data_IF_006871026756
#
_entry.id   IF_006871026756
#
_cell.length_a   1.000
_cell.length_b   1.000
_cell.length_c   1.000
_cell.angle_alpha   90.00
_cell.angle_beta   90.00
_cell.angle_gamma   90.00
#
_symmetry.space_group_name_H-M   'P 1'
#
loop_
_entity.id
_entity.type
_entity.pdbx_description
1 polymer ?
#
# COMPACT_ATOMS: atom_id res chain seq x y z
N UNK A 1 -38.63 28.23 8.48
CA UNK A 1 -37.43 28.14 8.25
C UNK A 1 -37.71 26.16 8.45
N UNK A 2 -37.61 25.61 7.26
CA UNK A 2 -37.35 24.34 6.88
C UNK A 2 -35.95 23.98 7.03
N UNK A 3 -35.47 22.59 7.66
CA UNK A 3 -33.91 22.58 7.52
C UNK A 3 -33.62 21.62 6.13
N UNK A 4 -32.82 22.12 5.20
CA UNK A 4 -32.67 21.19 3.94
C UNK A 4 -31.72 19.78 4.47
N UNK A 5 -32.16 19.21 4.76
CA UNK A 5 -31.36 17.82 4.14
C UNK A 5 -31.29 17.56 3.04
N UNK A 6 -30.04 17.60 2.57
CA UNK A 6 -29.60 16.88 1.31
C UNK A 6 -28.98 15.56 1.55
N UNK A 7 -30.04 14.60 1.09
CA UNK A 7 -29.37 13.13 1.08
C UNK A 7 -27.96 13.16 0.21
N UNK A 8 -26.72 12.55 1.44
CA UNK A 8 -25.88 12.09 0.15
C UNK A 8 -25.66 10.57 0.18
N UNK A 9 -26.10 9.80 -0.75
CA UNK A 9 -25.90 8.22 -1.12
C UNK A 9 -25.02 7.50 0.08
N UNK A 10 -24.79 7.15 1.05
CA UNK A 10 -24.15 6.29 1.87
C UNK A 10 -25.15 5.17 2.17
N UNK A 11 -25.95 4.71 1.54
CA UNK A 11 -26.25 3.45 1.28
C UNK A 11 -25.60 2.29 -0.30
N UNK A 12 -24.03 2.03 0.15
CA UNK A 12 -23.78 0.84 -0.32
C UNK A 12 -24.38 -0.28 0.78
N UNK A 13 -25.18 -1.15 0.36
CA UNK A 13 -25.46 -2.79 0.72
C UNK A 13 -24.67 -3.26 1.63
N UNK A 14 -24.51 -3.36 3.04
CA UNK A 14 -23.82 -4.50 3.77
C UNK A 14 -24.32 -5.67 3.41
N UNK A 15 -24.31 -6.35 2.06
CA UNK A 15 -24.67 -7.76 1.64
C UNK A 15 -24.11 -8.37 2.57
N UNK A 16 -25.00 -9.68 2.78
CA UNK A 16 -24.96 -10.81 3.00
C UNK A 16 -23.69 -11.77 3.44
N UNK A 17 -23.00 -11.15 4.52
CA UNK A 17 -22.18 -12.52 5.42
C UNK A 17 -21.17 -12.68 4.41
N UNK A 18 -20.25 -12.73 3.31
CA UNK A 18 -19.26 -12.83 2.97
C UNK A 18 -18.00 -11.79 3.24
N UNK A 19 -17.22 -12.91 3.96
CA UNK A 19 -15.90 -12.63 4.83
C UNK A 19 -15.10 -12.24 3.12
N UNK A 20 -14.59 -10.72 3.70
CA UNK A 20 -14.25 -10.48 1.59
C UNK A 20 -12.45 -11.06 2.68
N UNK A 21 -12.08 -11.91 2.03
CA UNK A 21 -11.28 -12.78 2.53
C UNK A 21 -9.59 -12.04 1.36
N UNK A 22 -8.70 -12.16 1.98
CA UNK A 22 -6.91 -11.50 2.01
C UNK A 22 -7.18 -11.89 0.86
N UNK A 23 -5.87 -11.19 -0.02
CA UNK A 23 -5.59 -12.09 -1.64
C UNK A 23 -4.67 -12.91 -1.65
N UNK A 24 -3.80 -13.41 -0.43
CA UNK A 24 -2.90 -14.78 -0.55
C UNK A 24 -3.68 -16.46 -0.11
N UNK A 25 -4.90 -16.03 0.28
CA UNK A 25 -5.84 -17.41 0.79
C UNK A 25 -6.34 -17.98 -1.03
N UNK A 26 -6.71 -17.67 -1.56
CA UNK A 26 -6.67 -18.35 -2.99
C UNK A 26 -5.79 -18.44 -3.69
N UNK A 27 -4.47 -18.43 -2.82
CA UNK A 27 -3.33 -18.92 -3.85
C UNK A 27 -2.45 -20.33 -2.89
N UNK A 28 -3.33 -20.46 -2.42
CA UNK A 28 -2.67 -21.48 -0.69
C UNK A 28 -2.91 -23.14 -1.31
N UNK A 29 -4.15 -23.19 -1.89
CA UNK A 29 -4.62 -24.40 -2.54
C UNK A 29 -3.69 -24.52 -4.08
N UNK A 30 -3.29 -23.96 -4.55
CA UNK A 30 -2.13 -24.06 -5.72
C UNK A 30 -0.68 -24.18 -5.89
N UNK A 31 -0.22 -24.11 -4.35
CA UNK A 31 1.01 -23.77 -4.32
C UNK A 31 1.84 -22.26 -4.47
N UNK A 32 0.84 -21.55 -4.68
CA UNK A 32 1.25 -20.30 -5.27
C UNK A 32 1.89 -19.24 -4.15
N UNK A 33 2.85 -18.71 -4.61
CA UNK A 33 3.43 -17.71 -3.75
C UNK A 33 2.93 -15.65 -4.14
N UNK A 34 2.80 -15.10 -3.04
CA UNK A 34 2.64 -14.01 -3.25
C UNK A 34 3.77 -13.20 -2.98
N UNK A 35 4.03 -12.24 -3.70
CA UNK A 35 5.14 -10.91 -3.44
C UNK A 35 4.46 -9.96 -3.56
N UNK A 36 4.62 -8.85 -1.95
CA UNK A 36 3.99 -7.76 -1.62
C UNK A 36 5.86 -6.87 -1.63
N UNK A 37 5.55 -5.65 -2.31
CA UNK A 37 6.17 -4.74 -2.00
C UNK A 37 5.54 -3.64 -1.23
N UNK A 38 6.05 -3.42 0.00
CA UNK A 38 5.32 -1.86 1.08
C UNK A 38 6.63 -0.98 0.50
N UNK A 39 6.13 0.20 0.51
CA UNK A 39 6.60 1.66 0.32
C UNK A 39 6.38 3.10 0.65
N UNK A 40 7.38 4.22 1.00
CA UNK A 40 6.90 5.42 1.93
C UNK A 40 7.57 5.81 2.52
N UNK A 41 7.23 7.06 3.24
CA UNK A 41 8.49 7.90 3.79
C UNK A 41 8.28 7.76 5.44
N UNK A 42 9.22 7.34 6.29
CA UNK A 42 9.23 7.34 7.99
C UNK A 42 8.11 8.18 8.29
N UNK A 43 7.44 7.45 8.75
CA UNK A 43 6.26 8.27 9.34
C UNK A 43 4.88 7.60 9.10
N UNK A 44 4.84 7.06 7.93
CA UNK A 44 3.30 5.98 7.27
C UNK A 44 3.07 5.07 7.72
N UNK A 45 3.67 4.34 8.73
CA UNK A 45 2.80 3.61 8.86
C UNK A 45 3.70 2.11 8.67
N UNK A 46 4.41 1.74 7.23
CA UNK A 46 4.94 1.19 6.22
C UNK A 46 5.79 -0.33 7.56
N UNK A 47 5.99 0.03 8.45
CA UNK A 47 7.07 -1.60 9.13
C UNK A 47 5.70 -1.96 10.03
N UNK A 48 4.70 -1.24 10.63
CA UNK A 48 3.77 -1.63 11.17
C UNK A 48 2.33 -2.77 10.43
N UNK A 49 2.24 -1.39 9.08
CA UNK A 49 1.26 -2.32 7.80
C UNK A 49 1.81 -3.80 7.81
N UNK A 50 2.93 -3.98 7.32
CA UNK A 50 3.98 -4.76 6.83
C UNK A 50 3.70 -6.16 8.67
N UNK A 51 3.98 -5.57 9.19
CA UNK A 51 3.41 -6.86 10.75
C UNK A 51 2.07 -7.44 10.59
N UNK A 52 1.31 -6.66 10.36
CA UNK A 52 -0.42 -6.75 10.48
C UNK A 52 -0.63 -7.43 9.61
N UNK A 53 -0.04 -7.72 8.50
CA UNK A 53 -0.26 -8.16 7.02
C UNK A 53 0.65 -9.51 7.20
N UNK A 54 1.80 -9.51 7.99
CA UNK A 54 2.19 -10.70 8.16
C UNK A 54 1.75 -11.92 8.89
N UNK A 55 1.50 -11.44 10.52
CA UNK A 55 1.08 -12.06 11.36
C UNK A 55 -0.55 -12.35 10.74
N UNK A 56 -1.23 -11.96 10.08
CA UNK A 56 -2.61 -12.58 10.04
C UNK A 56 -2.05 -13.01 8.63
N UNK A 57 -1.02 -13.44 7.90
CA UNK A 57 -0.60 -14.34 7.22
C UNK A 57 -0.55 -15.76 8.00
N UNK A 58 0.14 -15.45 8.76
CA UNK A 58 0.71 -16.51 9.79
C UNK A 58 -0.45 -17.25 10.54
N UNK A 59 -1.70 -16.35 10.80
CA UNK A 59 -2.69 -17.44 11.57
C UNK A 59 -3.26 -18.12 10.92
N UNK A 60 -3.60 -17.66 9.37
CA UNK A 60 -4.13 -18.63 8.35
C UNK A 60 -3.00 -19.66 8.08
N UNK A 61 -2.08 -20.12 8.68
CA UNK A 61 -1.11 -20.99 8.53
C UNK A 61 -0.13 -20.59 6.78
N UNK A 62 -0.13 -19.39 6.75
CA UNK A 62 0.96 -18.93 5.14
C UNK A 62 2.43 -19.20 5.86
N UNK A 63 2.89 -19.09 5.26
CA UNK A 63 4.42 -19.65 5.16
C UNK A 63 4.87 -17.81 4.95
N UNK A 64 5.51 -16.99 5.67
CA UNK A 64 6.04 -15.40 6.00
C UNK A 64 7.18 -15.63 5.61
N UNK A 65 7.77 -14.56 4.52
CA UNK A 65 8.97 -13.90 4.92
C UNK A 65 9.20 -12.37 4.86
N UNK A 66 9.75 -11.61 5.69
CA UNK A 66 9.74 -10.39 5.96
C UNK A 66 11.54 -10.26 5.30
N UNK A 67 11.75 -8.80 4.75
CA UNK A 67 13.29 -8.23 4.19
C UNK A 67 12.78 -7.33 4.10
N UNK A 68 13.36 -6.14 5.69
CA UNK A 68 13.30 -4.71 5.42
C UNK A 68 14.32 -4.03 4.87
N UNK A 69 14.28 -3.22 4.33
CA UNK A 69 15.21 -2.45 3.63
C UNK A 69 15.01 -0.93 4.07
N UNK A 70 15.18 -0.68 5.29
CA UNK A 70 15.39 0.78 6.08
C UNK A 70 16.42 1.70 5.43
N UNK A 71 16.22 2.86 4.78
CA UNK A 71 16.70 3.66 4.45
C UNK A 71 17.08 4.17 6.20
N UNK A 72 18.52 4.36 6.48
CA UNK A 72 18.85 4.67 8.11
C UNK A 72 18.38 5.96 8.40
N UNK A 73 17.39 7.04 7.96
CA UNK A 73 16.95 7.58 7.95
C UNK A 73 15.43 7.28 8.76
N UNK A 74 15.50 7.64 10.21
CA UNK A 74 14.66 7.74 11.06
C UNK A 74 13.10 8.92 11.32
N UNK A 75 13.32 9.60 9.98
CA UNK A 75 11.89 10.41 9.19
C UNK A 75 12.07 11.28 8.37
N UNK A 76 11.03 10.75 7.26
CA UNK A 76 11.43 11.59 5.64
C UNK A 76 12.30 10.85 5.14
N UNK A 77 12.79 9.63 5.22
CA UNK A 77 13.81 9.07 4.45
C UNK A 77 12.32 7.64 4.13
N UNK A 78 13.27 7.55 2.59
CA UNK A 78 12.73 6.05 2.24
C UNK A 78 12.68 4.68 2.99
N UNK A 79 11.48 4.68 3.23
CA UNK A 79 11.41 2.94 3.40
C UNK A 79 10.42 1.92 2.76
N UNK A 80 11.08 0.88 2.38
CA UNK A 80 10.72 -0.29 1.76
C UNK A 80 10.87 -1.39 2.25
N UNK A 81 9.66 -2.20 2.22
CA UNK A 81 9.25 -3.66 2.90
C UNK A 81 8.93 -4.56 2.21
N UNK A 82 9.77 -5.75 1.60
CA UNK A 82 9.63 -7.32 1.19
C UNK A 82 8.81 -8.47 1.95
N UNK A 83 7.84 -8.07 1.46
CA UNK A 83 6.71 -9.07 2.14
C UNK A 83 6.32 -10.29 1.40
N UNK A 84 6.74 -11.68 1.52
CA UNK A 84 6.52 -12.90 0.56
C UNK A 84 5.90 -13.81 1.47
N UNK A 85 4.67 -14.63 1.02
CA UNK A 85 3.84 -15.27 1.36
C UNK A 85 4.14 -16.14 0.22
N UNK A 86 3.46 -17.57 1.07
CA UNK A 86 3.30 -18.82 0.64
C UNK A 86 4.37 -19.92 0.74
N UNK A 87 4.31 -21.46 -0.32
CA UNK A 87 5.08 -22.61 0.43
C UNK A 87 6.83 -22.41 0.34
N UNK A 88 6.37 -21.52 -1.17
CA UNK A 88 7.90 -21.07 -2.44
C UNK A 88 9.03 -19.97 -1.57
N UNK A 89 8.30 -19.32 -0.96
CA UNK A 89 8.69 -18.22 -1.17
C UNK A 89 10.87 -18.28 0.03
N UNK A 90 11.83 -18.40 -0.94
CA UNK A 90 12.87 -18.92 -0.74
C UNK A 90 13.36 -17.79 -0.90
N UNK A 91 14.11 -16.88 0.42
CA UNK A 91 14.78 -15.81 0.71
C UNK A 91 14.22 -14.40 1.00
N UNK A 92 14.41 -13.55 1.44
CA UNK A 92 13.80 -12.21 2.35
C UNK A 92 13.51 -11.30 1.10
N UNK A 93 14.05 -11.05 0.16
CA UNK A 93 14.64 -10.14 -0.95
C UNK A 93 12.71 -10.81 -2.03
N UNK A 94 12.18 -9.77 -2.60
CA UNK A 94 11.66 -9.40 -3.93
C UNK A 94 12.51 -9.55 -4.76
N UNK A 95 12.74 -10.51 -5.94
CA UNK A 95 13.21 -10.37 -6.81
C UNK A 95 12.70 -9.41 -8.11
N UNK A 96 13.50 -8.83 -8.94
CA UNK A 96 12.92 -7.78 -9.76
C UNK A 96 11.51 -8.12 -10.63
N UNK A 97 10.71 -7.00 -11.33
CA UNK A 97 9.72 -7.86 -12.01
C UNK A 97 8.59 -9.25 -11.46
N UNK A 98 9.20 -9.42 -10.30
CA UNK A 98 8.45 -10.60 -9.44
C UNK A 98 7.05 -10.34 -8.14
N UNK A 99 7.33 -9.26 -7.99
CA UNK A 99 6.01 -8.05 -7.13
C UNK A 99 4.52 -8.60 -7.77
N UNK A 100 3.75 -9.15 -6.91
CA UNK A 100 2.20 -9.43 -7.09
C UNK A 100 1.67 -7.71 -6.83
N UNK A 101 1.80 -7.22 -5.87
CA UNK A 101 1.20 -5.97 -5.09
C UNK A 101 2.25 -5.44 -4.83
N UNK A 102 2.09 -3.97 -5.42
CA UNK A 102 2.93 -2.79 -4.20
C UNK A 102 1.79 -1.68 -3.45
N UNK A 103 1.97 -1.55 -2.00
CA UNK A 103 1.02 -0.89 -1.30
C UNK A 103 1.83 -0.15 -1.03
N UNK A 104 1.57 1.18 -1.91
CA UNK A 104 2.14 2.37 -1.56
C UNK A 104 1.85 3.67 -0.85
N UNK A 105 2.21 3.83 0.23
CA UNK A 105 1.91 5.47 1.16
C UNK A 105 2.41 6.38 0.93
N UNK A 106 3.02 6.56 -0.32
CA UNK A 106 3.50 7.90 -1.12
C UNK A 106 3.95 7.80 -2.16
N UNK A 107 3.21 8.62 -2.98
CA UNK A 107 3.11 8.98 -4.41
C UNK A 107 4.89 8.64 -5.55
N UNK A 108 6.33 9.34 -5.05
CA UNK A 108 7.33 9.38 -5.47
C UNK A 108 8.74 8.20 -5.01
N UNK A 109 7.72 7.14 -4.16
CA UNK A 109 8.11 6.30 -3.63
C UNK A 109 7.46 4.93 -3.96
N UNK A 110 6.44 4.89 -4.68
CA UNK A 110 5.82 4.13 -5.69
C UNK A 110 6.41 4.09 -7.10
N UNK A 111 7.07 5.22 -7.53
CA UNK A 111 7.87 5.08 -8.77
C UNK A 111 9.21 4.75 -8.57
N UNK A 112 9.26 5.03 -7.36
CA UNK A 112 10.97 3.92 -6.85
C UNK A 112 10.88 2.79 -7.06
N UNK A 113 10.02 2.23 -6.52
CA UNK A 113 10.03 0.71 -6.67
C UNK A 113 9.22 -0.09 -7.93
N UNK A 114 8.70 0.66 -8.68
CA UNK A 114 8.53 0.06 -10.20
C UNK A 114 9.36 -1.06 -10.50
N UNK A 115 10.19 -1.01 -10.47
CA UNK A 115 11.44 -1.82 -10.90
C UNK A 115 11.13 -3.49 -10.14
N UNK A 116 10.46 -3.42 -9.39
CA UNK A 116 10.07 -5.34 -8.55
C UNK A 116 8.59 -5.47 -9.18
N UNK A 117 7.86 -4.84 -9.40
CA UNK A 117 7.13 -5.08 -10.37
C UNK A 117 6.82 -5.65 -11.28
N UNK A 118 6.11 -7.27 -11.15
CA UNK A 118 5.51 -7.56 -12.33
C UNK A 118 4.54 -7.04 -13.52
N UNK A 119 4.69 -7.41 -14.68
CA UNK A 119 3.62 -6.89 -15.54
C UNK A 119 2.22 -6.67 -15.34
N UNK A 120 1.63 -5.52 -15.47
CA UNK A 120 0.24 -6.05 -14.51
C UNK A 120 0.02 -6.34 -13.27
N UNK A 121 0.78 -5.62 -12.36
CA UNK A 121 0.60 -5.92 -10.57
C UNK A 121 -0.08 -5.12 -10.46
N UNK A 122 -0.72 -5.24 -9.41
CA UNK A 122 -1.88 -4.41 -8.42
C UNK A 122 -0.90 -3.40 -7.91
N UNK A 123 -1.55 -1.83 -7.72
CA UNK A 123 -0.41 -0.95 -7.14
C UNK A 123 -1.95 -0.28 -6.33
N UNK A 124 -1.68 -0.57 -5.10
CA UNK A 124 -2.84 0.47 -4.09
C UNK A 124 -1.64 1.73 -3.79
N UNK A 125 -2.17 2.73 -3.87
CA UNK A 125 -1.74 4.36 -3.89
C UNK A 125 -2.33 5.03 -2.82
N UNK A 126 -1.86 5.52 -1.77
CA UNK A 126 -1.86 7.22 -1.32
C UNK A 126 -1.31 8.22 -1.90
N UNK A 127 -2.06 8.63 -2.56
CA UNK A 127 -2.08 10.24 -3.50
C UNK A 127 -1.50 11.18 -2.96
N UNK A 128 -1.51 11.18 -1.53
CA UNK A 128 -0.96 12.59 -0.29
C UNK A 128 0.56 12.41 -0.85
N UNK A 129 1.66 13.38 -1.17
CA UNK A 129 2.46 13.76 -1.34
C UNK A 129 3.40 13.77 0.10
N UNK A 130 4.47 13.34 0.04
CA UNK A 130 5.14 13.89 1.42
C UNK A 130 6.49 14.96 0.82
N UNK A 131 6.23 16.09 0.90
CA UNK A 131 7.23 17.26 0.34
C UNK A 131 8.10 17.59 1.44
N UNK A 132 9.48 16.89 1.48
CA UNK A 132 10.63 16.74 1.77
C UNK A 132 11.25 18.49 2.80
N UNK A 133 11.83 18.63 3.48
CA UNK A 133 12.49 19.73 3.90
C UNK A 133 13.24 20.80 2.54
N UNK A 134 13.75 19.64 1.51
CA UNK A 134 14.87 20.33 0.46
C UNK A 134 13.88 20.88 -0.62
N UNK A 135 12.56 20.40 -0.42
CA UNK A 135 11.84 20.61 -1.24
C UNK A 135 10.91 21.97 -0.89
N UNK A 136 10.58 21.94 0.13
CA UNK A 136 10.23 23.69 1.14
C UNK A 136 10.98 24.52 0.77
N UNK A 137 12.40 23.86 0.76
CA UNK A 137 13.73 25.34 0.61
C UNK A 137 13.52 25.36 -0.68
N UNK A 138 13.07 24.75 -2.00
CA UNK A 138 13.82 25.05 -3.45
C UNK A 138 14.70 24.46 -3.41
N UNK A 139 15.58 23.89 -3.29
CA UNK A 139 16.71 22.54 -3.11
C UNK A 139 16.14 21.74 -4.16
N UNK A 140 15.13 21.35 -3.85
CA UNK A 140 14.62 19.82 -4.78
C UNK A 140 13.25 19.88 -5.15
N UNK A 141 12.64 20.03 -6.59
CA UNK A 141 11.08 19.83 -7.16
C UNK A 141 10.68 18.37 -7.22
N UNK A 142 9.40 18.10 -6.22
CA UNK A 142 8.72 17.03 -6.07
C UNK A 142 8.01 16.80 -7.77
N UNK A 143 7.69 15.90 -8.08
CA UNK A 143 6.86 15.66 -9.71
C UNK A 143 5.44 16.35 -9.55
N UNK A 144 4.68 16.14 -10.27
CA UNK A 144 3.24 17.37 -10.02
C UNK A 144 2.90 14.74 -9.54
N UNK A 145 2.08 14.67 -8.95
CA UNK A 145 1.16 14.05 -8.33
C UNK A 145 0.84 13.09 -9.67
N UNK A 146 -0.18 14.05 -9.98
CA UNK A 146 -1.00 13.47 -11.68
C UNK A 146 0.23 12.84 -12.67
N UNK A 147 0.77 13.06 -12.85
CA UNK A 147 1.95 12.78 -13.91
C UNK A 147 2.73 11.04 -13.37
N UNK A 148 3.48 11.10 -11.87
CA UNK A 148 3.40 9.92 -11.38
C UNK A 148 2.06 9.13 -11.71
N UNK A 149 0.55 9.11 -10.94
CA UNK A 149 -0.38 8.24 -11.07
C UNK A 149 -0.36 7.70 -12.50
N UNK A 150 -0.06 8.88 -13.47
CA UNK A 150 -0.59 8.52 -15.00
C UNK A 150 0.53 7.55 -15.19
N UNK A 151 1.79 7.63 -15.23
CA UNK A 151 2.93 6.90 -15.53
C UNK A 151 3.02 5.62 -15.67
N UNK A 152 1.87 4.98 -13.65
CA UNK A 152 2.29 3.88 -12.90
C UNK A 152 0.84 3.06 -13.68
N UNK A 153 -0.12 4.01 -14.00
CA UNK A 153 -1.68 3.42 -14.26
C UNK A 153 -1.71 3.14 -15.70
N UNK A 154 -0.62 3.61 -16.92
CA UNK A 154 -0.78 2.83 -18.19
C UNK A 154 0.39 1.56 -17.97
N UNK A 155 0.66 0.85 -16.84
CA UNK A 155 1.76 -0.21 -17.00
C UNK A 155 1.70 -1.29 -15.76
N UNK A 156 0.37 -0.13 -14.99
CA UNK A 156 0.10 -1.50 -13.60
C UNK A 156 -1.59 -1.03 -13.85
N UNK A 157 -1.90 -2.26 -12.45
CA UNK A 157 -3.53 -2.28 -12.49
C UNK A 157 -3.63 -1.57 -11.09
N UNK A 158 -3.92 0.00 -11.51
CA UNK A 158 -3.73 1.23 -10.78
C UNK A 158 -5.18 1.14 -9.54
N UNK A 159 -5.28 1.38 -8.00
CA UNK A 159 -6.42 1.67 -7.21
C UNK A 159 -5.07 3.06 -6.88
N UNK A 160 -5.89 4.44 -7.18
CA UNK A 160 -5.52 5.31 -6.26
C UNK A 160 -6.78 5.50 -5.26
N UNK A 161 -5.99 6.22 -3.85
CA UNK A 161 -6.72 5.96 -3.01
C UNK A 161 -6.49 7.31 -1.85
N UNK A 162 -7.22 8.49 -1.53
CA UNK A 162 -7.23 9.48 -0.75
C UNK A 162 -7.04 9.12 0.67
N UNK A 163 -6.31 7.81 0.85
CA UNK A 163 -6.04 7.47 2.27
C UNK A 163 -5.55 8.25 3.29
N UNK A 164 -4.96 9.21 3.16
CA UNK A 164 -5.13 10.78 4.42
C UNK A 164 -6.16 11.11 4.66
N UNK A 165 -6.91 11.84 3.81
CA UNK A 165 -8.26 11.95 3.76
C UNK A 165 -8.96 11.08 4.71
N UNK A 166 -9.46 9.89 4.11
CA UNK A 166 -9.95 9.03 4.53
C UNK A 166 -9.93 8.83 5.88
N UNK A 167 -8.64 8.81 6.47
CA UNK A 167 -7.69 8.57 7.67
C UNK A 167 -8.57 9.88 8.61
N UNK A 168 -8.13 11.55 8.11
CA UNK A 168 -8.67 12.10 8.49
C UNK A 168 -9.63 12.11 9.10
N UNK A 169 -11.18 11.49 8.12
CA UNK A 169 -12.04 11.74 8.13
C UNK A 169 -12.65 10.82 9.31
N UNK A 170 -11.91 9.50 9.45
CA UNK A 170 -11.94 8.69 10.41
C UNK A 170 -11.89 8.89 11.80
N UNK A 171 -10.77 10.06 11.94
CA UNK A 171 -10.27 10.32 13.11
C UNK A 171 -9.06 11.01 13.42
N UNK A 172 -8.24 10.42 11.98
CA UNK A 172 -6.72 11.54 12.08
C UNK A 172 -5.45 10.73 11.35
N UNK A 173 -5.13 11.17 10.76
CA UNK A 173 -3.77 10.95 10.04
C UNK A 173 -3.16 9.84 10.16
N UNK A 174 -2.86 9.66 11.92
CA UNK A 174 -1.94 8.07 11.89
C UNK A 174 -3.10 6.98 11.87
N UNK A 175 -4.19 6.91 11.55
CA UNK A 175 -4.96 5.83 10.76
C UNK A 175 -4.70 5.42 9.27
N UNK A 176 -3.92 6.57 8.36
CA UNK A 176 -3.80 6.29 6.65
C UNK A 176 -3.61 4.98 6.52
N UNK A 177 -2.49 4.10 7.43
CA UNK A 177 -2.42 2.40 7.62
C UNK A 177 -3.49 1.87 7.74
N UNK A 178 -4.46 1.98 8.17
CA UNK A 178 -5.11 0.79 8.51
C UNK A 178 -6.43 1.32 7.46
N UNK A 179 -6.50 2.56 6.88
CA UNK A 179 -7.34 2.70 5.69
C UNK A 179 -6.29 1.83 4.61
N UNK A 180 -5.37 1.82 4.37
CA UNK A 180 -4.51 1.33 3.41
C UNK A 180 -4.21 -0.10 3.46
N UNK A 181 -4.90 -0.30 4.76
CA UNK A 181 -4.69 -2.20 4.36
C UNK A 181 -6.01 -2.85 4.00
N UNK A 182 -7.47 -1.89 4.71
CA UNK A 182 -8.62 -2.43 4.48
C UNK A 182 -8.87 -2.05 3.00
N UNK A 183 -7.95 -1.41 2.26
CA UNK A 183 -8.25 -1.46 0.64
C UNK A 183 -7.34 -2.91 0.36
N UNK A 184 -6.61 -3.54 1.12
CA UNK A 184 -6.11 -4.85 0.32
C UNK A 184 -7.07 -5.98 0.69
N UNK A 185 -8.34 -5.89 1.23
CA UNK A 185 -9.65 -7.08 1.95
C UNK A 185 -10.75 -7.03 0.71
#
# INVERSE_FOLDING_TARGET
MRPLRGDLPVRGDIGSGETRQFPWHNRQEGGGRMNVILCGVGGNGVVLTTRIIAEAALREGTKVRVGEVHGLAMRGGTVVSHLRLGPDAKGVLVPQRKADILLAFEPLEALRQMKFLKQGAKVILNNEPFVGVDAHLGLSRYPEVCDIISQIEKVQDLVDVPATQLALEAGGVVMTNVVMLGTLS
#
